data_IF_036241188574
#
_entry.id   IF_036241188574
#
_cell.length_a   1.000
_cell.length_b   1.000
_cell.length_c   1.000
_cell.angle_alpha   90.00
_cell.angle_beta   90.00
_cell.angle_gamma   90.00
#
_symmetry.space_group_name_H-M   'P 1'
#
loop_
_entity.id
_entity.type
_entity.pdbx_description
1 polymer ?
#
# COMPACT_ATOMS: atom_id res chain seq x y z
N UNK A 1 8.65 -49.67 39.80
CA UNK A 1 7.56 -48.95 40.25
C UNK A 1 9.42 -47.08 39.68
N UNK A 2 8.85 -47.15 38.45
CA UNK A 2 9.75 -45.69 38.11
C UNK A 2 8.34 -44.97 36.90
N UNK A 3 7.90 -43.77 37.29
CA UNK A 3 7.13 -42.83 36.35
C UNK A 3 7.84 -42.43 35.51
N UNK A 4 7.48 -42.74 34.21
CA UNK A 4 8.26 -41.94 32.97
C UNK A 4 6.07 -40.94 32.79
N UNK A 5 6.52 -39.70 33.13
CA UNK A 5 5.60 -38.41 32.24
C UNK A 5 5.93 -37.84 33.17
N UNK A 6 6.85 -36.58 32.67
CA UNK A 6 6.24 -35.19 32.16
C UNK A 6 7.44 -34.76 30.94
N UNK A 7 6.98 -35.15 29.97
CA UNK A 7 7.70 -34.19 28.77
C UNK A 7 6.60 -34.04 27.68
N UNK A 8 5.82 -34.49 27.57
CA UNK A 8 4.69 -34.37 26.61
C UNK A 8 3.62 -33.22 27.30
N UNK A 9 3.38 -32.82 28.13
CA UNK A 9 2.72 -31.62 28.55
C UNK A 9 3.47 -30.02 28.24
N UNK A 10 5.04 -30.37 28.23
CA UNK A 10 5.52 -28.68 27.90
C UNK A 10 5.41 -28.47 26.19
N UNK A 11 5.88 -29.61 24.95
CA UNK A 11 5.29 -29.28 23.81
C UNK A 11 3.99 -28.88 23.70
N UNK A 12 2.78 -29.03 24.04
CA UNK A 12 1.69 -29.02 23.73
C UNK A 12 1.44 -27.41 24.20
N UNK A 13 1.79 -27.24 25.07
CA UNK A 13 1.56 -25.56 25.96
C UNK A 13 2.17 -24.86 24.99
N UNK A 14 3.41 -24.82 24.67
CA UNK A 14 4.37 -23.99 23.55
C UNK A 14 3.37 -24.38 22.52
N UNK A 15 3.04 -25.09 21.51
CA UNK A 15 2.61 -25.02 20.64
C UNK A 15 1.26 -24.15 20.31
N UNK A 16 0.45 -24.52 21.03
CA UNK A 16 -0.75 -23.67 21.63
C UNK A 16 -0.50 -22.28 21.64
N UNK A 17 0.99 -21.70 22.68
CA UNK A 17 0.87 -20.28 22.98
C UNK A 17 1.82 -19.59 21.47
N UNK A 18 2.17 -20.40 20.71
CA UNK A 18 2.96 -19.89 19.55
C UNK A 18 1.54 -19.76 18.29
N UNK A 19 0.81 -20.65 18.49
CA UNK A 19 -0.35 -20.92 17.70
C UNK A 19 -1.21 -19.09 18.08
N UNK A 20 -1.62 -18.75 19.11
CA UNK A 20 -2.70 -18.13 19.94
C UNK A 20 -1.47 -16.64 19.84
N UNK A 21 -0.34 -16.95 19.57
CA UNK A 21 0.41 -15.20 19.12
C UNK A 21 0.46 -14.99 18.04
N UNK A 22 0.75 -16.26 16.80
CA UNK A 22 0.16 -16.10 15.58
C UNK A 22 -1.30 -15.35 14.96
N UNK A 23 -2.38 -16.01 15.53
CA UNK A 23 -3.64 -15.76 15.47
C UNK A 23 -4.00 -14.39 16.25
N UNK A 24 -3.12 -13.76 17.41
CA UNK A 24 -3.31 -12.60 17.93
C UNK A 24 -2.86 -11.54 16.90
N UNK A 25 -1.32 -11.85 16.15
CA UNK A 25 -0.78 -11.18 15.25
C UNK A 25 -1.49 -10.62 13.75
N UNK A 26 -2.38 -11.70 13.26
CA UNK A 26 -2.85 -11.55 12.17
C UNK A 26 -4.19 -10.33 12.61
N UNK A 27 -5.10 -10.63 13.91
CA UNK A 27 -6.09 -9.73 14.47
C UNK A 27 -5.66 -8.11 14.77
N UNK A 28 -4.68 -8.03 14.18
CA UNK A 28 -3.97 -6.61 14.70
C UNK A 28 -3.91 -5.92 13.04
N UNK A 29 -3.90 -6.25 12.07
CA UNK A 29 -3.30 -5.82 11.27
C UNK A 29 -3.93 -4.78 10.15
N UNK A 30 -5.49 -4.90 10.87
CA UNK A 30 -6.15 -3.96 10.04
C UNK A 30 -6.67 -2.97 11.18
N UNK A 31 -6.98 -1.52 10.93
CA UNK A 31 -7.41 -0.62 11.82
C UNK A 31 -8.80 -0.12 10.48
N UNK A 32 -9.52 0.10 11.25
CA UNK A 32 -11.00 1.20 11.08
C UNK A 32 -10.74 2.14 11.93
N UNK A 33 -10.99 3.50 11.32
CA UNK A 33 -11.27 4.79 12.18
C UNK A 33 -12.53 4.84 12.48
N UNK A 34 -12.59 5.53 13.68
CA UNK A 34 -13.95 5.65 14.23
C UNK A 34 -15.00 5.34 13.92
N UNK A 35 -16.52 4.23 14.17
CA UNK A 35 -17.08 3.94 13.48
C UNK A 35 -18.49 5.08 14.63
N UNK A 36 -19.24 5.48 13.83
CA UNK A 36 -20.67 5.57 14.33
C UNK A 36 -21.63 3.76 14.54
N UNK A 37 -21.69 3.56 15.28
CA UNK A 37 -22.12 1.65 15.41
C UNK A 37 -23.77 1.88 15.51
N UNK A 38 -24.16 1.36 14.07
CA UNK A 38 -25.50 0.67 14.01
C UNK A 38 -24.91 -0.65 13.27
N UNK A 39 -25.46 -1.86 14.28
CA UNK A 39 -25.07 -2.96 13.77
C UNK A 39 -26.37 -3.79 12.66
N UNK A 40 -26.00 -3.76 11.46
CA UNK A 40 -27.12 -4.50 10.34
C UNK A 40 -26.81 -5.54 10.51
N UNK A 41 -28.00 -6.46 10.13
CA UNK A 41 -27.66 -8.20 9.54
C UNK A 41 -26.54 -8.06 8.41
N UNK A 42 -25.82 -8.55 8.58
CA UNK A 42 -24.80 -8.89 7.22
C UNK A 42 -25.38 -9.98 6.38
N UNK A 43 -26.22 -9.34 5.13
CA UNK A 43 -26.49 -9.94 4.22
C UNK A 43 -25.63 -10.92 3.66
N UNK A 44 -25.80 -12.44 3.30
CA UNK A 44 -24.92 -13.43 2.56
C UNK A 44 -24.76 -12.95 0.81
N UNK A 45 -23.39 -12.26 0.57
CA UNK A 45 -23.19 -12.11 -0.69
C UNK A 45 -22.09 -11.43 -1.10
N UNK A 46 -21.33 -10.60 -0.03
CA UNK A 46 -20.35 -10.29 -0.64
C UNK A 46 -18.99 -10.47 -0.79
N UNK A 47 -19.02 -11.69 -1.68
CA UNK A 47 -17.22 -11.98 -2.04
C UNK A 47 -16.73 -10.92 -2.82
N UNK A 48 -15.82 -10.39 -2.05
CA UNK A 48 -14.82 -9.39 -3.41
C UNK A 48 -13.94 -10.30 -3.79
N UNK A 49 -13.63 -10.46 -5.34
CA UNK A 49 -12.74 -11.10 -5.48
C UNK A 49 -11.16 -9.72 -6.14
N UNK A 50 -10.31 -10.69 -6.62
CA UNK A 50 -8.91 -9.60 -6.65
C UNK A 50 -8.90 -8.74 -7.89
N UNK A 51 -9.72 -9.13 -8.99
CA UNK A 51 -10.58 -8.42 -9.68
C UNK A 51 -11.60 -7.44 -9.47
N UNK A 52 -12.23 -7.19 -8.68
CA UNK A 52 -13.14 -6.28 -7.88
C UNK A 52 -12.30 -4.92 -7.34
N UNK A 53 -10.69 -5.15 -7.67
CA UNK A 53 -9.92 -3.96 -7.42
C UNK A 53 -8.87 -3.35 -8.12
N UNK A 54 -8.61 -2.26 -8.20
CA UNK A 54 -7.41 -1.37 -9.27
C UNK A 54 -6.07 -1.54 -8.06
N UNK A 55 -4.83 -1.48 -8.72
CA UNK A 55 -4.09 -1.12 -7.85
C UNK A 55 -3.35 0.09 -8.05
N UNK A 56 -3.82 0.96 -7.05
CA UNK A 56 -3.31 2.21 -7.23
C UNK A 56 -1.29 2.53 -6.62
N UNK A 57 -1.02 3.48 -7.13
CA UNK A 57 0.00 3.92 -6.62
C UNK A 57 0.27 5.55 -6.47
N UNK A 58 0.87 6.09 -5.97
CA UNK A 58 1.54 7.35 -5.62
C UNK A 58 3.57 7.32 -6.06
N UNK A 59 3.87 7.98 -7.01
CA UNK A 59 5.22 7.86 -7.29
C UNK A 59 5.89 9.10 -6.88
N UNK A 60 7.29 8.74 -6.78
CA UNK A 60 8.17 10.10 -6.41
C UNK A 60 9.49 9.93 -6.26
N UNK A 61 10.39 10.82 -5.14
CA UNK A 61 11.44 10.94 -5.14
C UNK A 61 11.72 10.90 -3.37
N UNK A 62 12.53 10.41 -2.81
CA UNK A 62 13.14 10.48 -1.25
C UNK A 62 14.46 10.44 -1.29
N UNK A 63 14.97 10.62 -0.40
CA UNK A 63 15.83 9.74 0.39
C UNK A 63 15.95 8.81 1.33
N UNK A 64 14.61 8.07 1.66
CA UNK A 64 14.42 6.82 1.94
C UNK A 64 12.94 6.17 1.42
N UNK A 65 13.04 5.63 0.25
CA UNK A 65 11.91 5.08 -0.24
C UNK A 65 11.36 3.85 0.30
N UNK A 66 12.31 3.44 1.26
CA UNK A 66 11.30 2.02 2.33
C UNK A 66 10.86 1.99 3.39
N UNK A 67 10.10 3.47 3.77
CA UNK A 67 9.32 3.59 4.92
C UNK A 67 8.15 3.17 5.00
N UNK A 68 7.76 3.06 6.04
CA UNK A 68 6.46 2.45 7.55
C UNK A 68 6.08 3.89 8.35
N UNK A 69 4.75 3.64 8.63
CA UNK A 69 4.33 4.12 9.53
C UNK A 69 2.88 3.60 10.15
N UNK A 70 2.87 3.76 11.48
CA UNK A 70 1.24 3.33 12.46
C UNK A 70 0.45 4.53 12.13
N UNK A 71 0.53 5.39 11.60
CA UNK A 71 -0.20 6.59 11.71
C UNK A 71 -1.62 6.43 10.75
N UNK A 72 -2.36 6.07 11.51
CA UNK A 72 -3.60 5.57 10.61
C UNK A 72 -4.30 6.83 9.97
N UNK A 73 -4.41 7.73 10.62
CA UNK A 73 -4.99 8.78 10.87
C UNK A 73 -4.67 9.46 9.21
N UNK A 74 -3.19 9.69 9.45
CA UNK A 74 -2.55 10.72 8.25
C UNK A 74 -2.41 9.61 6.91
N UNK A 75 -2.95 8.07 7.32
CA UNK A 75 -2.85 7.24 5.57
C UNK A 75 -4.20 7.56 5.67
N UNK A 76 -5.21 7.71 6.16
CA UNK A 76 -7.00 7.71 5.95
C UNK A 76 -7.22 8.91 4.71
N UNK A 77 -6.33 10.12 5.51
CA UNK A 77 -5.98 11.84 5.06
C UNK A 77 -5.38 11.42 3.55
N UNK A 78 -4.77 10.97 3.26
CA UNK A 78 -3.62 10.49 2.23
C UNK A 78 -4.78 9.62 1.08
N UNK A 79 -5.49 8.69 1.77
CA UNK A 79 -6.41 8.30 1.07
C UNK A 79 -7.11 9.02 0.35
N UNK A 80 -7.85 9.47 1.58
CA UNK A 80 -8.93 10.56 0.81
C UNK A 80 -8.55 11.23 -0.29
N UNK A 81 -7.65 11.85 0.06
CA UNK A 81 -6.91 13.06 -0.56
C UNK A 81 -6.85 12.43 -1.98
N UNK A 82 -6.29 10.98 -2.57
CA UNK A 82 -5.47 11.17 -3.83
C UNK A 82 -6.68 9.68 -4.85
N UNK A 83 -7.20 9.18 -3.68
CA UNK A 83 -8.88 8.36 -3.95
C UNK A 83 -10.28 8.66 -4.02
N UNK A 84 -10.01 9.49 -2.97
CA UNK A 84 -11.67 10.08 -2.61
C UNK A 84 -12.32 8.95 -1.48
N UNK A 85 -13.70 8.67 -1.87
CA UNK A 85 -14.60 8.27 -1.24
C UNK A 85 -15.36 6.65 -1.75
N UNK A 86 -14.03 6.15 -1.58
CA UNK A 86 -14.14 4.26 -2.57
C UNK A 86 -13.07 3.76 -1.57
N UNK A 87 -14.19 2.43 -1.37
CA UNK A 87 -13.53 1.37 0.12
C UNK A 87 -12.59 1.05 -0.67
N UNK A 88 -11.44 0.32 0.29
CA UNK A 88 -10.18 -0.27 -0.32
C UNK A 88 -9.23 -0.64 1.11
N UNK A 89 -8.09 -0.84 0.66
CA UNK A 89 -6.62 -0.44 2.06
C UNK A 89 -5.90 0.26 1.55
N UNK A 90 -5.26 1.16 2.73
CA UNK A 90 -4.07 1.98 2.53
C UNK A 90 -2.93 0.98 3.04
N UNK A 91 -2.32 0.72 2.05
CA UNK A 91 -0.90 0.33 2.51
C UNK A 91 0.13 1.30 3.54
N UNK A 92 1.10 0.71 4.24
CA UNK A 92 1.28 1.71 5.23
C UNK A 92 2.74 1.24 5.04
N UNK A 93 3.71 1.86 3.91
CA UNK A 93 4.29 1.53 3.64
C UNK A 93 4.85 1.99 2.07
N UNK A 94 6.17 3.11 2.26
CA UNK A 94 6.57 3.07 1.19
C UNK A 94 7.30 1.95 0.22
N UNK A 95 7.64 2.36 -0.88
CA UNK A 95 8.71 1.11 -1.36
C UNK A 95 9.69 1.43 -2.55
N UNK A 96 10.42 0.83 -2.40
CA UNK A 96 11.68 1.35 -3.71
C UNK A 96 10.84 0.54 -5.43
N UNK A 97 10.54 0.79 -6.27
CA UNK A 97 9.64 0.31 -7.10
C UNK A 97 10.86 -1.21 -7.13
N UNK A 98 11.77 -1.78 -7.05
CA UNK A 98 11.92 -3.05 -7.36
C UNK A 98 11.68 -3.76 -5.74
N UNK A 99 11.17 -3.76 -4.88
CA UNK A 99 10.43 -3.48 -3.35
C UNK A 99 9.22 -4.61 -3.54
N UNK A 100 8.52 -3.92 -4.91
CA UNK A 100 7.08 -4.11 -4.46
C UNK A 100 6.53 -5.57 -4.62
N UNK A 101 7.66 -6.63 -5.07
CA UNK A 101 7.62 -7.74 -5.18
C UNK A 101 8.00 -8.86 -4.82
N UNK A 102 7.97 -9.58 -3.79
CA UNK A 102 8.20 -10.45 -2.98
C UNK A 102 8.93 -11.68 -3.57
N UNK A 103 9.66 -12.04 -2.45
CA UNK A 103 10.55 -13.58 -3.66
C UNK A 103 9.14 -14.78 -3.79
N UNK A 104 7.86 -15.09 -4.00
CA UNK A 104 7.13 -15.34 -3.62
C UNK A 104 6.12 -15.21 -5.32
N UNK A 105 6.77 -14.03 -5.86
CA UNK A 105 6.39 -12.99 -7.16
C UNK A 105 4.71 -12.43 -6.31
N UNK A 106 4.45 -12.37 -5.22
CA UNK A 106 3.42 -11.20 -4.97
C UNK A 106 3.37 -10.24 -4.85
N UNK A 107 2.26 -9.17 -5.31
CA UNK A 107 3.06 -8.11 -5.30
C UNK A 107 2.04 -7.15 -3.88
N UNK A 108 2.53 -6.11 -3.69
CA UNK A 108 1.99 -5.34 -2.55
C UNK A 108 0.56 -5.17 -2.17
N UNK A 109 0.11 -4.80 -3.31
CA UNK A 109 -1.62 -5.03 -3.57
C UNK A 109 -2.19 -6.58 -3.53
N UNK A 110 -1.66 -7.58 -3.63
CA UNK A 110 -1.72 -8.76 -3.74
C UNK A 110 -1.39 -9.12 -2.34
N UNK A 111 -0.39 -9.16 -1.75
CA UNK A 111 -0.45 -9.37 -0.19
C UNK A 111 -1.59 -8.28 0.91
N UNK A 112 -1.77 -7.48 0.13
CA UNK A 112 -3.20 -6.81 1.13
C UNK A 112 -3.82 -7.07 0.93
N UNK A 113 -4.41 -7.40 -0.79
CA UNK A 113 -5.55 -8.68 -0.78
C UNK A 113 -6.04 -9.92 0.04
N UNK A 114 -4.38 -10.32 -0.34
CA UNK A 114 -4.95 -11.67 0.48
C UNK A 114 -4.47 -12.02 2.18
N UNK A 115 -4.35 -10.88 2.60
CA UNK A 115 -4.37 -10.58 3.94
C UNK A 115 -5.95 -10.27 5.00
N UNK A 116 -6.68 -9.51 3.26
CA UNK A 116 -8.33 -9.04 3.45
C UNK A 116 -8.77 -10.42 3.38
N UNK A 117 -8.72 -11.76 2.62
CA UNK A 117 -9.07 -12.73 2.34
C UNK A 117 -9.09 -13.86 3.53
N UNK A 118 -7.97 -13.56 4.35
CA UNK A 118 -7.47 -14.77 5.20
C UNK A 118 -8.06 -14.00 6.70
N UNK A 119 -8.19 -12.61 6.46
CA UNK A 119 -9.27 -12.28 7.81
C UNK A 119 -10.22 -12.97 8.48
N UNK A 120 -10.44 -13.31 9.95
CA UNK A 120 -11.86 -13.72 10.22
C UNK A 120 -13.00 -13.02 9.85
N UNK A 121 -13.10 -11.49 9.68
CA UNK A 121 -13.92 -10.91 9.02
C UNK A 121 -13.95 -10.04 8.14
N UNK A 122 -13.40 -10.71 7.33
CA UNK A 122 -13.50 -10.79 5.68
C UNK A 122 -14.84 -10.58 5.32
N UNK A 123 -15.73 -10.82 5.69
CA UNK A 123 -17.59 -10.93 5.11
C UNK A 123 -17.94 -9.33 5.48
N UNK A 124 -17.19 -8.68 6.62
CA UNK A 124 -17.72 -7.73 7.03
C UNK A 124 -16.76 -6.54 6.81
N UNK A 125 -15.42 -7.23 6.58
CA UNK A 125 -14.86 -5.98 5.63
C UNK A 125 -14.82 -5.92 4.12
N UNK A 126 -15.48 -6.68 3.76
CA UNK A 126 -15.86 -6.08 2.36
C UNK A 126 -17.29 -5.39 2.24
N UNK A 127 -18.40 -6.03 3.24
CA UNK A 127 -19.40 -5.19 3.27
C UNK A 127 -19.10 -3.68 3.54
N UNK A 128 -18.54 -3.73 4.25
CA UNK A 128 -17.89 -1.84 4.55
C UNK A 128 -17.54 -1.58 3.76
N UNK A 129 -16.61 -2.39 2.69
CA UNK A 129 -15.38 -1.40 1.82
C UNK A 129 -16.02 -1.31 1.08
N UNK A 130 -17.86 -2.45 0.33
CA UNK A 130 -18.51 -2.09 -0.78
C UNK A 130 -19.51 -1.05 -0.43
N UNK A 131 -20.28 -1.04 0.84
CA UNK A 131 -21.44 -0.24 1.30
C UNK A 131 -21.01 1.12 1.86
N UNK A 132 -20.22 0.87 2.98
CA UNK A 132 -19.80 1.97 3.71
C UNK A 132 -18.62 2.92 2.82
N UNK A 133 -18.16 2.08 2.25
CA UNK A 133 -16.73 3.29 1.80
C UNK A 133 -15.43 2.87 2.49
N UNK A 134 -15.69 2.06 3.30
CA UNK A 134 -14.58 1.92 4.39
C UNK A 134 -13.35 1.30 3.98
N UNK A 135 -12.01 2.41 4.70
CA UNK A 135 -10.79 2.12 3.95
C UNK A 135 -10.34 1.70 5.26
N UNK A 136 -9.24 0.17 4.77
CA UNK A 136 -8.62 -0.05 6.09
C UNK A 136 -7.05 0.02 5.83
N UNK A 137 -5.90 -0.17 6.69
CA UNK A 137 -4.72 0.39 7.09
C UNK A 137 -4.14 -1.21 6.95
N UNK A 138 -2.90 -1.14 6.17
CA UNK A 138 -2.15 -2.96 6.78
C UNK A 138 -0.81 -2.30 6.30
N UNK A 139 -0.08 -3.25 7.19
CA UNK A 139 1.59 -2.93 6.66
C UNK A 139 2.01 -4.56 5.95
N UNK A 140 2.59 -3.99 5.27
CA UNK A 140 3.57 -4.75 4.33
C UNK A 140 4.87 -5.12 4.69
N UNK A 141 5.40 -4.14 5.50
CA UNK A 141 7.29 -4.22 5.76
C UNK A 141 8.12 -5.76 5.80
N UNK A 142 7.11 -6.95 6.36
CA UNK A 142 7.83 -8.12 6.11
C UNK A 142 8.47 -8.74 5.37
N UNK A 143 7.25 -8.56 4.15
CA UNK A 143 7.09 -9.54 3.30
C UNK A 143 7.90 -8.83 2.07
N UNK A 144 8.52 -7.52 1.81
CA UNK A 144 9.13 -6.85 0.81
C UNK A 144 10.89 -6.18 1.27
N UNK A 145 11.11 -7.06 2.06
CA UNK A 145 12.57 -6.79 2.69
C UNK A 145 13.64 -6.75 1.81
N UNK A 146 13.48 -7.57 0.66
CA UNK A 146 14.54 -7.95 0.06
C UNK A 146 13.97 -8.07 -1.68
N UNK A 147 15.63 -7.08 -2.25
CA UNK A 147 15.46 -6.95 -3.80
C UNK A 147 15.51 -8.21 -4.92
N UNK A 148 13.96 -8.04 -5.17
CA UNK A 148 13.99 -8.95 -6.27
C UNK A 148 13.94 -8.86 -7.70
N UNK A 149 14.74 -9.99 -8.40
CA UNK A 149 15.32 -9.43 -9.97
C UNK A 149 14.62 -9.03 -10.23
N UNK A 150 13.59 -7.73 -10.80
CA UNK A 150 12.98 -6.87 -11.54
C UNK A 150 14.10 -7.51 -13.08
N UNK A 151 13.92 -7.77 -14.35
CA UNK A 151 14.19 -7.59 -15.22
C UNK A 151 14.79 -6.31 -16.31
N UNK A 152 14.22 -5.52 -15.49
CA UNK A 152 14.22 -3.93 -15.84
C UNK A 152 15.10 -3.73 -15.12
N UNK A 153 16.15 -3.14 -15.59
CA UNK A 153 17.31 -2.44 -14.45
C UNK A 153 17.72 -0.89 -14.31
N UNK A 154 16.98 0.08 -15.15
CA UNK A 154 17.29 1.06 -15.53
C UNK A 154 17.00 2.24 -14.02
N UNK A 155 16.49 1.83 -13.08
CA UNK A 155 16.28 2.66 -11.38
C UNK A 155 17.82 1.89 -10.83
N UNK A 156 18.79 1.48 -11.24
CA UNK A 156 19.59 0.73 -10.19
C UNK A 156 20.57 1.90 -10.44
N UNK A 157 21.65 1.54 -9.56
CA UNK A 157 22.88 2.74 -9.48
C UNK A 157 24.02 2.62 -10.49
N UNK A 158 23.90 1.54 -10.78
CA UNK A 158 24.74 1.44 -11.82
C UNK A 158 24.43 1.89 -13.70
N UNK A 159 23.05 1.94 -13.81
CA UNK A 159 22.55 2.14 -14.87
C UNK A 159 22.41 3.69 -15.05
N UNK A 160 21.43 4.20 -13.95
CA UNK A 160 21.95 6.12 -14.02
C UNK A 160 21.90 6.19 -12.18
N UNK A 161 23.03 6.36 -11.94
CA UNK A 161 23.99 7.20 -10.81
C UNK A 161 23.23 8.38 -10.34
N UNK A 162 22.26 9.32 -11.09
CA UNK A 162 22.06 10.22 -10.37
C UNK A 162 20.55 9.92 -9.65
N UNK A 163 20.24 8.30 -10.23
CA UNK A 163 19.07 8.21 -9.11
C UNK A 163 19.75 7.81 -7.02
N UNK A 164 20.82 8.08 -7.17
CA UNK A 164 21.39 7.51 -5.67
C UNK A 164 20.87 8.82 -4.76
N UNK A 165 20.86 9.59 -5.73
CA UNK A 165 20.00 11.28 -4.79
C UNK A 165 18.89 11.71 -4.69
N UNK A 166 18.41 10.90 -5.91
CA UNK A 166 16.41 11.19 -6.03
C UNK A 166 16.27 9.60 -6.36
N UNK A 167 16.16 8.81 -4.97
CA UNK A 167 16.05 7.52 -4.78
C UNK A 167 14.10 7.45 -4.84
N UNK A 168 13.56 6.50 -5.82
CA UNK A 168 11.92 6.40 -6.55
C UNK A 168 11.11 5.87 -5.25
N UNK A 169 10.47 6.18 -5.21
CA UNK A 169 9.82 5.34 -4.39
C UNK A 169 7.93 5.35 -4.77
N UNK A 170 7.27 4.44 -4.04
CA UNK A 170 6.17 4.41 -4.33
C UNK A 170 5.18 4.01 -2.95
N UNK A 171 3.51 4.92 -3.24
CA UNK A 171 3.24 4.29 -2.06
C UNK A 171 1.58 3.76 -2.78
N UNK A 172 1.72 2.34 -2.63
CA UNK A 172 0.44 2.00 -2.88
C UNK A 172 -1.08 1.58 -2.15
N UNK A 173 -1.58 1.33 -2.77
CA UNK A 173 -3.36 1.91 -2.88
C UNK A 173 -4.23 0.37 -3.11
N UNK A 174 -4.45 -0.41 -2.51
CA UNK A 174 -5.95 -1.30 -3.27
C UNK A 174 -6.98 -0.55 -2.86
N UNK A 175 -7.94 -0.52 -3.80
CA UNK A 175 -8.95 0.54 -4.29
C UNK A 175 -10.21 -0.37 -4.28
N UNK A 176 -11.40 -0.51 -4.88
CA UNK A 176 -12.65 -1.22 -5.03
C UNK A 176 -12.84 -0.49 -6.27
N UNK A 177 -12.86 -0.76 -7.31
CA UNK A 177 -13.30 -0.12 -8.26
C UNK A 177 -14.61 0.51 -8.66
N UNK A 178 -14.46 1.67 -8.95
CA UNK A 178 -15.90 2.13 -9.06
C UNK A 178 -15.68 2.91 -10.00
N UNK A 179 -17.30 3.49 -10.37
CA UNK A 179 -17.53 4.57 -11.36
C UNK A 179 -16.83 5.87 -11.25
N UNK A 180 -17.17 6.44 -10.02
CA UNK A 180 -16.44 7.37 -9.60
C UNK A 180 -14.76 7.39 -9.75
N UNK A 181 -14.62 8.56 -10.32
CA UNK A 181 -13.42 9.19 -10.84
C UNK A 181 -12.64 9.60 -9.39
N UNK A 182 -10.89 9.47 -9.14
CA UNK A 182 -10.55 9.59 -8.09
C UNK A 182 -9.95 11.15 -8.04
N UNK A 183 -10.17 11.19 -6.58
CA UNK A 183 -9.73 13.00 -6.28
C UNK A 183 -8.54 13.11 -7.20
N UNK A 184 -7.67 12.26 -7.48
CA UNK A 184 -6.55 12.89 -8.15
C UNK A 184 -7.03 13.20 -9.87
N UNK A 185 -7.92 12.29 -10.69
CA UNK A 185 -8.70 12.09 -11.77
C UNK A 185 -9.48 14.14 -12.01
N UNK A 186 -10.12 14.12 -11.08
CA UNK A 186 -10.69 15.18 -11.03
C UNK A 186 -9.91 16.37 -10.69
N UNK A 187 -8.72 16.77 -9.99
CA UNK A 187 -7.61 17.44 -9.76
C UNK A 187 -7.33 17.83 -10.89
N UNK A 188 -6.71 17.32 -12.11
CA UNK A 188 -6.28 17.02 -13.36
C UNK A 188 -6.56 17.51 -14.48
N UNK A 189 -8.61 17.07 -14.22
CA UNK A 189 -9.23 18.16 -15.16
C UNK A 189 -9.75 19.60 -14.52
N UNK A 190 -9.49 20.05 -13.35
CA UNK A 190 -9.77 20.99 -12.86
C UNK A 190 -8.59 22.17 -12.77
N UNK A 191 -7.16 22.02 -12.54
CA UNK A 191 -6.19 22.50 -12.68
C UNK A 191 -5.50 22.46 -14.58
N UNK A 192 -5.93 23.87 -14.74
CA UNK A 192 -5.31 24.14 -15.87
C UNK A 192 -3.47 24.54 -15.55
N UNK A 193 -2.60 23.55 -16.04
CA UNK A 193 -1.83 24.08 -16.23
C UNK A 193 -1.04 25.19 -15.95
N UNK A 194 -0.52 25.88 -14.88
CA UNK A 194 -0.49 27.44 -14.92
C UNK A 194 1.42 27.35 -14.80
N UNK A 195 1.77 27.73 -16.12
CA UNK A 195 3.21 28.01 -15.72
C UNK A 195 4.32 26.82 -14.79
N UNK A 196 3.95 25.70 -15.27
CA UNK A 196 5.43 24.52 -15.47
C UNK A 196 5.90 24.65 -13.47
N UNK A 197 5.01 24.66 -12.52
CA UNK A 197 5.38 24.76 -11.25
C UNK A 197 4.46 23.43 -10.93
N UNK A 198 5.01 22.72 -9.50
CA UNK A 198 3.77 21.19 -9.14
C UNK A 198 2.80 22.46 -9.13
N UNK A 199 1.52 21.96 -9.57
CA UNK A 199 0.09 22.38 -8.81
C UNK A 199 -0.05 22.43 -7.60
N UNK A 200 -0.77 23.34 -6.99
CA UNK A 200 -1.36 23.63 -5.60
C UNK A 200 -1.73 22.05 -5.13
N UNK A 201 -2.45 21.00 -5.97
CA UNK A 201 -2.63 19.99 -5.57
C UNK A 201 -1.73 18.72 -5.39
N UNK A 202 -0.86 18.94 -5.86
CA UNK A 202 0.86 17.98 -6.20
C UNK A 202 1.59 18.65 -4.18
N UNK A 203 1.40 19.46 -4.52
CA UNK A 203 2.17 20.37 -2.98
C UNK A 203 1.39 19.63 -1.64
N UNK A 204 0.23 19.68 -2.10
CA UNK A 204 -0.38 19.26 -1.14
C UNK A 204 -0.86 17.57 -0.35
N UNK A 205 -0.78 17.00 -2.01
CA UNK A 205 -0.22 15.46 -1.53
C UNK A 205 1.14 15.25 -1.63
N UNK A 206 2.42 16.16 -1.56
CA UNK A 206 3.32 15.96 -1.34
C UNK A 206 3.49 16.57 0.19
N UNK A 207 2.99 17.19 0.79
CA UNK A 207 2.46 17.96 2.14
C UNK A 207 2.17 16.41 3.10
N UNK A 208 0.54 15.96 2.47
CA UNK A 208 0.53 14.64 3.12
C UNK A 208 1.11 13.74 3.22
N UNK A 209 2.37 13.18 2.42
CA UNK A 209 2.72 12.35 3.03
C UNK A 209 4.07 12.45 3.77
N UNK A 210 4.69 13.80 4.64
CA UNK A 210 5.62 14.47 5.48
C UNK A 210 5.19 13.67 6.64
N UNK A 211 4.38 13.02 7.07
CA UNK A 211 4.46 11.79 8.30
C UNK A 211 5.27 11.07 8.05
N UNK A 212 5.40 10.31 7.19
CA UNK A 212 6.37 9.40 6.77
C UNK A 212 7.74 9.08 5.98
N UNK A 213 7.46 10.14 5.28
CA UNK A 213 8.17 10.26 4.51
C UNK A 213 9.00 11.93 4.20
N UNK A 214 9.63 12.68 5.42
CA UNK A 214 10.16 13.77 5.53
C UNK A 214 10.94 14.52 4.46
N UNK A 215 11.39 15.81 4.55
CA UNK A 215 12.19 16.53 3.30
C UNK A 215 13.36 15.56 2.82
N UNK A 216 13.94 15.40 1.48
CA UNK A 216 14.02 15.83 0.91
C UNK A 216 12.44 15.13 -0.19
N UNK A 217 11.56 14.46 0.26
CA UNK A 217 10.63 13.58 -0.01
C UNK A 217 10.14 15.13 -1.05
N UNK A 218 9.34 14.21 -2.67
CA UNK A 218 8.56 14.78 -3.38
C UNK A 218 7.29 14.22 -4.12
N UNK A 219 6.32 14.15 -4.76
CA UNK A 219 5.54 13.29 -5.57
C UNK A 219 5.38 13.90 -6.53
N UNK A 220 5.57 13.05 -7.65
CA UNK A 220 5.46 13.37 -9.25
C UNK A 220 4.22 13.03 -9.93
N UNK A 221 3.41 11.65 -9.39
CA UNK A 221 1.88 11.41 -9.95
C UNK A 221 1.06 10.28 -9.04
N UNK A 222 0.83 9.97 -9.58
CA UNK A 222 -0.55 8.80 -9.07
C UNK A 222 -1.17 7.99 -10.61
N UNK A 223 -0.97 7.18 -10.26
CA UNK A 223 -1.28 5.94 -12.07
C UNK A 223 -1.59 4.58 -11.19
N UNK A 224 -2.13 3.69 -12.41
CA UNK A 224 -2.88 2.18 -11.67
C UNK A 224 -1.35 1.36 -12.17
N UNK A 225 -0.94 0.29 -11.30
CA UNK A 225 -0.12 -0.37 -11.87
C UNK A 225 -0.78 -1.76 -12.74
N UNK A 226 -0.05 -1.86 -13.92
CA UNK A 226 -0.55 -2.93 -14.52
C UNK A 226 0.66 -4.54 -14.28
N UNK A 227 0.15 -5.42 -13.38
CA UNK A 227 1.11 -6.72 -13.64
C UNK A 227 1.13 -7.52 -14.53
N UNK A 228 0.79 -6.75 -16.17
CA UNK A 228 1.12 -7.74 -16.86
C UNK A 228 2.25 -6.62 -17.98
N UNK A 229 2.91 -5.26 -17.51
CA UNK A 229 3.53 -4.46 -17.73
C UNK A 229 4.17 -3.92 -16.68
N UNK A 230 4.71 -4.69 -15.90
CA UNK A 230 5.57 -3.72 -14.43
C UNK A 230 6.24 -2.55 -15.44
N UNK A 231 7.10 -3.51 -16.09
CA UNK A 231 8.06 -2.01 -16.76
C UNK A 231 7.82 -0.27 -17.22
N UNK A 232 6.03 -0.51 -16.88
CA UNK A 232 5.25 0.98 -17.19
C UNK A 232 5.49 2.01 -15.94
N UNK A 233 5.38 1.07 -14.83
CA UNK A 233 5.95 1.69 -13.64
C UNK A 233 7.58 3.01 -13.67
N UNK A 234 8.57 1.86 -14.48
CA UNK A 234 9.91 2.54 -14.15
C UNK A 234 10.36 3.45 -15.40
N UNK A 235 9.32 3.36 -16.41
CA UNK A 235 9.18 4.14 -17.80
C UNK A 235 8.72 5.88 -16.68
N UNK A 236 7.96 5.58 -15.87
CA UNK A 236 7.55 6.76 -15.24
C UNK A 236 8.19 7.91 -14.85
N UNK A 237 9.68 7.05 -13.89
CA UNK A 237 10.51 7.72 -13.35
C UNK A 237 11.36 8.00 -14.50
N UNK A 238 11.87 7.28 -15.33
CA UNK A 238 12.95 7.25 -16.58
C UNK A 238 12.40 8.56 -17.52
N UNK A 239 11.06 8.93 -17.32
CA UNK A 239 10.76 9.67 -18.18
C UNK A 239 11.06 11.53 -17.58
N UNK A 240 11.12 11.15 -15.82
CA UNK A 240 11.14 12.27 -14.88
C UNK A 240 12.36 12.89 -15.07
N UNK A 241 14.06 11.87 -15.43
CA UNK A 241 15.00 12.35 -15.39
C UNK A 241 15.09 13.97 -15.86
N UNK A 242 14.97 14.36 -17.44
CA UNK A 242 15.31 15.79 -17.76
C UNK A 242 14.80 16.52 -16.22
N UNK A 243 13.76 16.47 -15.89
CA UNK A 243 13.45 17.26 -15.12
C UNK A 243 14.03 17.67 -13.85
N UNK A 244 14.64 16.83 -12.89
CA UNK A 244 15.84 16.46 -12.61
C UNK A 244 17.13 16.85 -12.83
N UNK A 245 17.40 17.48 -13.97
CA UNK A 245 18.52 18.31 -14.18
C UNK A 245 19.12 16.42 -14.91
N UNK A 246 18.72 15.21 -14.90
CA UNK A 246 19.92 14.16 -15.13
C UNK A 246 19.91 13.97 -16.22
N UNK A 247 20.97 13.76 -17.47
CA UNK A 247 20.98 13.31 -18.55
C UNK A 247 21.18 11.85 -18.79
#
# INVERSE_FOLDING_TARGET
>A
MLAIIPYITYVYVLSKIQIQVKTMALLNLFRKSKEETIASPIAPGTHLALEDFSFYYLYGFSNDPNSTSSNIEAFHKLYQLVIGRIGGVCITNSFHPYFIINGKGVTAWMDAYLKVVVNKNKDEMFFNMKNERAVYTMNAASAFNELKVWPDTRLTYEENPALSKFVPFIIPFLTLKSEQSTNWDMAQKTTKITNGYATEYLEEVTSAIRFFMPAPAFVLGFDEFNGANPSALIDKFIACKPLLGIK
#
